data_IF_548383976923
#
_entry.id   IF_548383976923
#
_cell.length_a   1.000
_cell.length_b   1.000
_cell.length_c   1.000
_cell.angle_alpha   90.00
_cell.angle_beta   90.00
_cell.angle_gamma   90.00
#
_symmetry.space_group_name_H-M   'P 1'
#
loop_
_entity.id
_entity.type
_entity.pdbx_description
1 polymer ?
#
# COMPACT_ATOMS: atom_id res chain seq x y z
N UNK A 1 14.99 -16.71 8.78
CA UNK A 1 13.92 -15.75 7.70
C UNK A 1 13.83 -14.30 7.71
N UNK A 2 13.68 -13.96 6.58
CA UNK A 2 13.63 -11.70 6.36
C UNK A 2 12.61 -12.13 7.01
N UNK A 3 11.88 -11.15 8.34
CA UNK A 3 11.14 -10.51 9.04
C UNK A 3 11.24 -9.48 8.26
N UNK A 4 9.34 -8.63 7.90
CA UNK A 4 9.46 -7.84 7.68
C UNK A 4 9.46 -6.68 8.80
N UNK A 5 9.64 -5.20 7.96
CA UNK A 5 9.67 -4.43 8.93
C UNK A 5 8.83 -3.64 9.66
N UNK A 6 7.46 -3.78 8.76
CA UNK A 6 6.60 -3.47 9.02
C UNK A 6 5.32 -3.94 8.27
N UNK A 7 4.03 -4.70 8.93
CA UNK A 7 2.75 -5.16 7.74
C UNK A 7 2.10 -4.32 8.13
N UNK A 8 0.80 -3.98 7.26
CA UNK A 8 -0.21 -3.51 8.07
C UNK A 8 -1.31 -4.27 7.22
N UNK A 9 -2.67 -4.25 7.46
CA UNK A 9 -3.65 -5.33 6.70
C UNK A 9 -4.96 -3.88 6.91
N UNK A 10 -5.80 -4.00 6.23
CA UNK A 10 -7.27 -3.49 6.41
C UNK A 10 -8.14 -4.18 5.51
N UNK A 11 -9.05 -4.17 6.37
CA UNK A 11 -10.16 -5.02 5.45
C UNK A 11 -11.39 -3.95 5.57
N UNK A 12 -12.25 -3.83 4.47
CA UNK A 12 -13.52 -2.92 4.71
C UNK A 12 -14.24 -2.97 3.69
N UNK A 13 -15.20 -2.72 3.91
CA UNK A 13 -16.38 -2.97 2.81
C UNK A 13 -16.76 -1.56 2.01
N UNK A 14 -16.10 -0.59 3.24
CA UNK A 14 -16.40 1.25 2.64
C UNK A 14 -15.09 1.72 2.27
N UNK A 15 -15.61 2.94 1.40
CA UNK A 15 -14.57 3.37 0.53
C UNK A 15 -14.02 4.56 1.58
N UNK A 16 -14.72 5.28 2.05
CA UNK A 16 -14.42 6.21 2.85
C UNK A 16 -13.72 5.22 4.20
N UNK A 17 -13.88 4.46 4.44
CA UNK A 17 -13.07 3.60 5.36
C UNK A 17 -11.35 3.44 5.36
N UNK A 18 -11.70 2.95 4.05
CA UNK A 18 -10.40 2.93 3.50
C UNK A 18 -9.25 4.18 3.22
N UNK A 19 -9.45 5.22 3.12
CA UNK A 19 -9.02 5.85 2.63
C UNK A 19 -8.65 6.68 4.38
N UNK A 20 -9.74 6.60 5.45
CA UNK A 20 -9.29 6.95 6.50
C UNK A 20 -8.15 5.70 7.09
N UNK A 21 -8.23 4.70 6.87
CA UNK A 21 -7.37 3.55 7.57
C UNK A 21 -6.04 3.67 6.96
N UNK A 22 -5.82 3.87 5.74
CA UNK A 22 -4.56 4.31 4.69
C UNK A 22 -3.89 5.33 5.28
N UNK A 23 -4.83 6.17 5.46
CA UNK A 23 -3.87 7.56 5.93
C UNK A 23 -3.32 6.96 7.87
N UNK A 24 -4.19 6.83 8.49
CA UNK A 24 -3.64 6.21 9.79
C UNK A 24 -2.60 5.47 9.92
N UNK A 25 -2.26 4.22 8.95
CA UNK A 25 -1.16 3.64 8.70
C UNK A 25 0.32 4.12 8.70
N UNK A 26 0.11 5.20 7.67
CA UNK A 26 1.03 5.75 7.29
C UNK A 26 1.44 6.94 7.85
N UNK A 27 0.68 7.37 8.75
CA UNK A 27 1.02 8.28 10.13
C UNK A 27 1.69 7.85 11.15
N UNK A 28 1.12 6.26 11.59
CA UNK A 28 1.63 5.49 12.50
C UNK A 28 3.33 4.66 12.04
N UNK A 29 3.05 4.40 11.11
CA UNK A 29 4.90 3.84 10.53
C UNK A 29 5.83 3.45 11.65
N UNK A 30 6.55 3.06 12.02
CA UNK A 30 7.20 2.83 13.15
C UNK A 30 8.53 2.49 12.75
N UNK A 31 9.45 3.18 13.61
CA UNK A 31 10.93 3.80 13.68
C UNK A 31 11.79 2.68 12.50
N UNK A 32 11.83 1.60 12.57
CA UNK A 32 12.13 0.12 11.81
C UNK A 32 12.01 1.39 10.42
N UNK A 33 10.62 1.56 10.07
CA UNK A 33 10.47 1.91 8.46
C UNK A 33 10.96 3.01 8.05
N UNK A 34 10.97 4.31 9.28
CA UNK A 34 11.57 5.44 9.24
C UNK A 34 12.78 5.90 9.02
N UNK A 35 13.62 4.87 9.58
CA UNK A 35 15.14 4.65 9.37
C UNK A 35 15.50 3.78 7.86
N UNK A 36 14.93 2.72 7.53
CA UNK A 36 15.11 2.18 6.42
C UNK A 36 14.91 3.48 5.23
N UNK A 37 13.50 3.86 4.89
CA UNK A 37 13.28 4.73 4.01
C UNK A 37 13.63 6.08 4.18
N UNK A 38 13.66 7.02 3.43
CA UNK A 38 13.94 8.74 3.39
C UNK A 38 12.60 8.92 3.09
N UNK A 39 12.44 10.63 3.74
CA UNK A 39 11.21 11.28 3.77
C UNK A 39 10.57 11.12 2.56
N UNK A 40 11.48 11.84 1.79
CA UNK A 40 11.29 11.42 0.03
C UNK A 40 10.37 9.74 -0.83
N UNK A 41 10.91 9.50 0.65
CA UNK A 41 10.61 7.86 -0.35
C UNK A 41 9.27 7.37 -0.03
N UNK A 42 9.17 7.24 1.55
CA UNK A 42 7.82 7.67 1.86
C UNK A 42 6.49 8.28 1.75
N UNK A 43 7.18 9.82 1.17
CA UNK A 43 5.91 10.10 0.47
C UNK A 43 5.39 9.60 -0.76
N UNK A 44 7.02 9.08 -1.33
CA UNK A 44 6.32 9.11 -3.25
C UNK A 44 5.58 7.88 -3.09
N UNK A 45 5.68 6.46 -1.67
CA UNK A 45 4.83 5.77 -1.62
C UNK A 45 3.69 5.88 -1.33
N UNK A 46 3.76 7.19 -0.62
CA UNK A 46 2.14 7.16 -0.18
C UNK A 46 1.26 7.81 -1.38
N UNK A 47 1.55 8.41 -1.95
CA UNK A 47 1.36 8.77 -3.64
C UNK A 47 0.64 7.79 -4.14
N UNK A 48 1.86 6.97 -4.33
CA UNK A 48 1.73 5.32 -5.30
C UNK A 48 0.95 4.91 -4.84
N UNK A 49 0.92 4.58 -3.32
CA UNK A 49 -0.37 3.49 -2.86
C UNK A 49 -1.68 4.40 -3.14
N UNK A 50 -2.13 5.48 -2.70
CA UNK A 50 -3.16 6.39 -3.43
C UNK A 50 -4.07 6.09 -4.50
N UNK A 51 -2.68 6.46 -5.41
CA UNK A 51 -3.13 5.93 -6.83
C UNK A 51 -3.02 4.76 -7.01
N UNK A 52 -2.75 3.64 -7.01
CA UNK A 52 -2.79 2.68 -7.22
C UNK A 52 -4.21 2.24 -6.21
N UNK A 53 -4.41 2.59 -5.42
CA UNK A 53 -6.17 1.66 -4.63
C UNK A 53 -7.10 2.42 -5.41
N UNK A 54 -6.96 3.99 -5.82
CA UNK A 54 -7.89 4.42 -6.21
C UNK A 54 -8.34 4.19 -8.12
N UNK A 55 -7.11 3.65 -9.14
CA UNK A 55 -7.30 3.01 -9.97
C UNK A 55 -8.01 1.89 -9.95
N UNK A 56 -7.66 0.86 -8.93
CA UNK A 56 -8.48 -0.46 -8.83
C UNK A 56 -9.53 -0.31 -8.04
N UNK A 57 -9.98 0.31 -7.40
CA UNK A 57 -11.41 1.04 -6.80
C UNK A 57 -12.47 1.20 -8.17
N UNK A 58 -11.98 2.37 -8.85
CA UNK A 58 -12.44 2.64 -10.73
C UNK A 58 -12.75 1.52 -11.39
N UNK A 59 -11.77 0.54 -11.11
CA UNK A 59 -11.81 -0.37 -12.25
C UNK A 59 -12.94 -1.71 -11.53
N UNK A 60 -12.75 -1.97 -10.46
CA UNK A 60 -14.09 -2.66 -9.45
C UNK A 60 -15.66 -1.91 -9.49
N UNK A 61 -15.62 -1.16 -9.48
CA UNK A 61 -16.71 -0.11 -9.53
C UNK A 61 -17.04 -0.38 -11.09
N UNK A 62 -16.26 -0.25 -11.94
CA UNK A 62 -16.89 -0.28 -13.58
C UNK A 62 -17.11 -1.71 -13.96
N UNK A 63 -16.52 -2.78 -13.49
CA UNK A 63 -16.59 -3.98 -13.32
C UNK A 63 -18.11 -4.79 -12.85
N UNK A 64 -18.27 -4.19 -11.23
CA UNK A 64 -19.89 -4.35 -10.80
C UNK A 64 -20.85 -3.66 -11.31
N UNK A 65 -20.62 -2.69 -12.52
CA UNK A 65 -22.00 -2.21 -12.95
C UNK A 65 -22.28 -2.70 -14.15
N UNK A 66 -21.26 -3.52 -14.70
CA UNK A 66 -21.62 -4.52 -15.90
C UNK A 66 -21.86 -6.07 -15.04
N UNK A 67 -21.98 -6.89 -14.31
CA UNK A 67 -22.42 -8.04 -14.02
C UNK A 67 -23.25 -7.66 -12.95
N UNK A 68 -24.81 -8.03 -13.23
CA UNK A 68 -25.90 -7.80 -12.23
C UNK A 68 -25.84 -8.94 -10.84
N UNK A 69 -24.43 -9.89 -10.54
CA UNK A 69 -24.42 -10.39 -9.91
C UNK A 69 -23.14 -10.61 -8.98
N UNK A 70 -23.87 -9.44 -7.46
CA UNK A 70 -23.32 -9.09 -6.99
C UNK A 70 -22.46 -10.11 -6.33
N UNK A 71 -21.34 -10.00 -5.97
CA UNK A 71 -20.19 -11.14 -4.38
C UNK A 71 -19.76 -9.40 -3.86
N UNK A 72 -19.96 -8.84 -3.33
CA UNK A 72 -19.85 -7.63 -3.03
C UNK A 72 -18.26 -8.35 -1.86
N UNK A 73 -17.37 -8.56 -2.21
CA UNK A 73 -15.71 -9.06 -1.96
C UNK A 73 -15.11 -8.01 -1.07
N UNK A 74 -15.12 -7.39 0.25
CA UNK A 74 -14.79 -6.11 0.55
C UNK A 74 -13.37 -5.72 -0.08
N UNK A 75 -12.76 -4.87 0.35
CA UNK A 75 -11.66 -4.32 0.13
C UNK A 75 -10.79 -5.20 1.31
N UNK A 76 -10.02 -5.72 0.50
CA UNK A 76 -8.34 -6.18 1.47
C UNK A 76 -7.22 -5.63 1.12
N UNK A 77 -6.98 -4.39 1.51
CA UNK A 77 -5.92 -4.09 0.87
C UNK A 77 -4.40 -4.65 2.36
N UNK A 78 -3.24 -5.04 1.83
CA UNK A 78 -1.86 -5.39 2.49
C UNK A 78 -1.20 -4.35 2.16
N UNK A 79 -0.07 -3.81 3.16
CA UNK A 79 1.08 -3.36 2.60
C UNK A 79 2.12 -4.04 3.36
N UNK A 80 3.66 -4.63 3.15
CA UNK A 80 4.75 -5.13 3.65
C UNK A 80 5.52 -4.47 2.96
N UNK A 81 6.34 -4.07 4.42
CA UNK A 81 7.81 -3.38 4.33
C UNK A 81 8.85 -3.99 4.82
N UNK A 82 10.01 -3.90 3.38
CA UNK A 82 10.95 -5.23 3.57
C UNK A 82 11.99 -4.05 3.33
N UNK A 83 13.24 -4.41 3.32
CA UNK A 83 14.33 -3.37 3.51
C UNK A 83 14.64 -3.66 1.68
N UNK A 84 14.42 -1.51 2.03
CA UNK A 84 14.79 -1.37 0.61
C UNK A 84 13.53 -1.78 -0.44
N UNK A 85 12.61 -2.56 0.45
CA UNK A 85 11.93 -2.97 -0.95
C UNK A 85 9.66 -2.72 -0.22
N UNK A 86 8.92 -1.89 -0.71
CA UNK A 86 7.32 -2.29 -0.54
C UNK A 86 6.47 -3.08 -1.26
N UNK A 87 6.10 -4.05 -1.04
CA UNK A 87 4.84 -4.44 -1.45
C UNK A 87 3.64 -3.90 -0.97
N UNK A 88 2.14 -4.04 -1.67
CA UNK A 88 0.97 -3.33 -1.97
C UNK A 88 0.44 -4.50 -2.54
N UNK A 89 -0.31 -5.17 -1.71
CA UNK A 89 -1.69 -5.98 -2.17
C UNK A 89 -2.88 -5.34 -2.07
N UNK A 90 -4.17 -5.68 -3.44
CA UNK A 90 -5.26 -4.85 -2.90
C UNK A 90 -6.11 -5.80 -3.76
N UNK A 91 -7.21 -6.81 -3.35
CA UNK A 91 -7.81 -7.69 -3.67
C UNK A 91 -7.23 -8.46 -4.22
N UNK A 92 -5.81 -9.29 -3.89
CA UNK A 92 -4.96 -10.26 -4.50
C UNK A 92 -3.88 -9.02 -5.79
N UNK A 93 -4.46 -8.28 -6.29
CA UNK A 93 -3.29 -7.51 -7.10
C UNK A 93 -2.49 -6.76 -6.47
N UNK A 94 -1.01 -7.43 -6.90
CA UNK A 94 0.08 -7.26 -6.32
C UNK A 94 0.82 -6.13 -7.46
N UNK A 95 1.73 -4.89 -6.21
CA UNK A 95 2.46 -3.70 -6.70
C UNK A 95 3.59 -4.13 -5.90
N UNK A 96 5.18 -4.02 -6.67
CA UNK A 96 6.03 -3.71 -5.84
C UNK A 96 7.13 -2.87 -6.41
N UNK A 97 7.53 -1.93 -5.01
CA UNK A 97 8.11 -1.13 -5.09
C UNK A 97 9.44 -0.87 -4.62
N UNK A 98 10.65 -1.29 -5.74
CA UNK A 98 11.98 -0.78 -5.27
C UNK A 98 12.92 0.22 -5.07
N UNK A 99 13.51 0.61 -4.17
CA UNK A 99 14.24 1.54 -4.00
C UNK A 99 15.94 1.17 -3.91
N UNK A 100 16.57 1.75 -4.62
CA UNK A 100 17.88 1.26 -4.84
C UNK A 100 18.57 1.83 -3.55
N UNK A 101 20.07 1.30 -3.05
CA UNK A 101 20.60 1.13 -1.72
C UNK A 101 20.74 2.78 -1.74
N UNK A 102 20.65 3.81 -0.80
CA UNK A 102 21.53 5.05 -1.04
C UNK A 102 23.02 4.86 -1.52
N UNK A 103 23.72 5.13 -2.39
CA UNK A 103 25.04 5.42 -2.99
C UNK A 103 25.43 6.37 -1.58
N UNK A 104 26.09 5.69 -1.12
CA UNK A 104 27.11 6.70 -0.03
C UNK A 104 27.72 7.67 -0.89
N UNK A 105 27.49 8.86 -0.75
CA UNK A 105 28.98 9.15 -2.30
C UNK A 105 29.57 10.37 -0.75
N UNK A 106 30.48 9.10 -0.63
CA UNK A 106 32.03 9.12 0.19
C UNK A 106 32.94 7.83 -0.09
N UNK A 107 33.72 8.06 -1.08
CA UNK A 107 34.76 7.34 -1.12
C UNK A 107 36.05 8.04 -1.93
#
# INVERSE_FOLDING_TARGET
>A
MKFPLHKFEIETDLDKELDRHIRREIHSLPMSVKREFSDAERFAFHLILEEYVVGLLKELKSASLRTRHWMTTGYRLVVIFERRQITISFNGQEKVLRYPEAEHPDS
#
